data_IF_080616902303
#
_entry.id   IF_080616902303
#
_cell.length_a   1.000
_cell.length_b   1.000
_cell.length_c   1.000
_cell.angle_alpha   90.00
_cell.angle_beta   90.00
_cell.angle_gamma   90.00
#
_symmetry.space_group_name_H-M   'P 1'
#
loop_
_entity.id
_entity.type
_entity.pdbx_description
1 polymer ?
#
# COMPACT_ATOMS: atom_id res chain seq x y z
N UNK A 1 37.47 45.92 -12.76
CA UNK A 1 37.43 45.23 -14.24
C UNK A 1 37.70 43.71 -14.07
N UNK A 2 38.49 43.46 -13.22
CA UNK A 2 38.95 42.13 -12.72
C UNK A 2 37.68 40.97 -11.98
N UNK A 3 36.26 41.39 -11.03
CA UNK A 3 35.65 40.63 -10.46
C UNK A 3 34.73 40.10 -11.82
N UNK A 4 33.87 40.91 -12.53
CA UNK A 4 33.18 40.48 -13.78
C UNK A 4 33.85 39.20 -14.98
N UNK A 5 35.13 39.84 -14.80
CA UNK A 5 36.01 38.32 -15.82
C UNK A 5 36.11 37.08 -15.09
N UNK A 6 35.94 36.87 -13.90
CA UNK A 6 35.89 35.45 -12.90
C UNK A 6 34.68 34.97 -13.08
N UNK A 7 33.30 35.57 -13.29
CA UNK A 7 32.28 35.21 -13.33
C UNK A 7 31.74 34.60 -14.22
N UNK A 8 32.08 35.28 -15.06
CA UNK A 8 31.78 34.46 -16.98
C UNK A 8 33.00 33.23 -16.76
N UNK A 9 33.97 34.04 -16.42
CA UNK A 9 34.72 32.07 -16.40
C UNK A 9 33.88 30.47 -15.77
N UNK A 10 33.18 31.24 -14.98
CA UNK A 10 32.63 30.14 -14.05
C UNK A 10 31.03 29.47 -15.03
N UNK A 11 31.05 30.53 -15.37
CA UNK A 11 29.63 30.10 -16.26
C UNK A 11 29.97 29.26 -17.50
N UNK A 12 31.16 29.78 -18.10
CA UNK A 12 31.51 28.62 -19.70
C UNK A 12 31.69 27.80 -18.98
N UNK A 13 32.70 27.44 -18.23
CA UNK A 13 32.49 25.99 -17.75
C UNK A 13 31.66 24.93 -17.44
N UNK A 14 30.67 25.74 -16.60
CA UNK A 14 29.24 24.85 -16.52
C UNK A 14 28.52 24.55 -17.83
N UNK A 15 28.65 25.42 -18.67
CA UNK A 15 27.75 25.50 -19.84
C UNK A 15 28.34 23.92 -20.83
N UNK A 16 30.14 23.95 -21.11
CA UNK A 16 31.16 22.78 -21.82
C UNK A 16 30.72 21.43 -21.11
N UNK A 17 30.03 21.43 -19.70
CA UNK A 17 30.19 20.17 -18.90
C UNK A 17 28.86 19.54 -18.97
N UNK A 18 27.56 20.34 -19.34
CA UNK A 18 25.97 19.96 -19.32
C UNK A 18 26.38 19.60 -21.15
N UNK A 19 26.60 20.31 -21.87
CA UNK A 19 26.96 19.51 -23.58
C UNK A 19 27.12 18.85 -23.91
N UNK A 20 28.38 18.02 -23.04
CA UNK A 20 29.16 16.65 -23.72
C UNK A 20 28.81 15.32 -22.59
N UNK A 21 27.36 15.17 -22.38
CA UNK A 21 26.73 14.15 -21.54
C UNK A 21 25.74 13.46 -23.24
N UNK A 22 25.93 13.27 -24.00
CA UNK A 22 25.35 12.02 -24.29
C UNK A 22 24.98 10.98 -23.33
N UNK A 23 23.65 11.27 -22.80
CA UNK A 23 22.83 9.71 -21.78
C UNK A 23 22.79 9.24 -22.76
N UNK A 24 22.91 8.11 -23.37
CA UNK A 24 22.04 7.43 -23.97
C UNK A 24 21.59 6.37 -23.01
N UNK A 25 20.51 5.89 -22.41
CA UNK A 25 19.79 5.35 -21.78
C UNK A 25 20.02 3.40 -22.36
N UNK A 26 20.28 3.57 -23.39
CA UNK A 26 20.52 2.12 -23.95
C UNK A 26 21.94 1.84 -23.13
N UNK A 27 21.35 0.41 -22.52
CA UNK A 27 23.05 -0.19 -22.11
C UNK A 27 23.80 -0.34 -23.30
N UNK A 28 25.30 -0.31 -22.29
CA UNK A 28 26.36 -0.63 -23.47
C UNK A 28 25.87 -2.37 -23.25
N UNK A 29 26.03 -2.73 -24.32
CA UNK A 29 26.29 -4.31 -24.57
C UNK A 29 27.80 -5.12 -24.25
N UNK A 30 27.73 -5.19 -22.90
CA UNK A 30 28.20 -5.96 -21.94
C UNK A 30 29.04 -5.79 -20.76
N UNK A 31 28.41 -4.88 -20.28
CA UNK A 31 28.29 -4.05 -18.67
C UNK A 31 27.42 -4.57 -17.86
N UNK A 32 27.56 -4.75 -16.48
CA UNK A 32 26.81 -5.54 -15.84
C UNK A 32 25.79 -3.82 -15.35
N UNK A 33 24.73 -4.01 -16.11
CA UNK A 33 23.94 -2.79 -15.53
C UNK A 33 23.14 -2.71 -14.50
N UNK A 34 23.04 -1.29 -13.76
CA UNK A 34 22.36 -1.65 -12.14
C UNK A 34 20.92 -1.38 -13.16
N UNK A 35 20.10 -2.59 -12.31
CA UNK A 35 19.20 -2.91 -12.65
C UNK A 35 18.08 -2.17 -12.14
N UNK A 36 18.03 -1.37 -10.72
CA UNK A 36 17.92 -0.73 -9.58
C UNK A 36 16.59 0.00 -10.62
N UNK A 37 15.53 0.00 -10.66
CA UNK A 37 14.27 0.78 -11.10
C UNK A 37 13.68 0.25 -11.98
N UNK A 38 14.04 -1.04 -12.35
CA UNK A 38 13.58 -1.55 -13.58
C UNK A 38 14.27 -2.93 -13.42
N UNK A 39 13.01 -4.01 -12.49
CA UNK A 39 13.81 -5.22 -12.26
C UNK A 39 12.89 -5.98 -11.61
N UNK A 40 12.31 -7.15 -12.17
CA UNK A 40 11.46 -8.21 -11.15
C UNK A 40 12.23 -8.98 -10.21
N UNK A 41 11.81 -9.56 -9.29
CA UNK A 41 12.66 -10.20 -8.28
C UNK A 41 11.36 -11.49 -7.83
N UNK A 42 12.04 -12.58 -7.36
CA UNK A 42 11.41 -13.47 -6.80
C UNK A 42 11.17 -13.22 -5.44
N UNK A 43 9.84 -12.96 -4.64
CA UNK A 43 9.01 -12.97 -3.37
C UNK A 43 10.10 -14.20 -2.89
N UNK A 44 10.67 -13.97 -1.74
CA UNK A 44 11.61 -15.11 -0.41
C UNK A 44 10.75 -15.84 0.35
N UNK A 45 9.75 -15.28 0.58
CA UNK A 45 8.89 -15.59 1.62
C UNK A 45 7.27 -15.13 1.59
N UNK A 46 6.25 -15.52 1.88
CA UNK A 46 4.75 -15.11 2.17
C UNK A 46 4.26 -16.14 3.11
N UNK A 47 3.07 -14.70 3.65
CA UNK A 47 2.38 -15.53 4.58
C UNK A 47 1.67 -16.84 4.30
N UNK A 48 0.96 -17.86 5.01
CA UNK A 48 0.41 -18.72 4.75
C UNK A 48 -0.66 -17.99 4.43
N UNK A 49 -1.44 -18.81 3.24
CA UNK A 49 -2.78 -18.24 3.29
C UNK A 49 -3.94 -18.73 4.21
N UNK A 50 -3.85 -19.80 5.14
CA UNK A 50 -4.44 -20.73 5.72
C UNK A 50 -4.48 -19.42 7.19
N UNK A 51 -3.13 -18.62 7.43
CA UNK A 51 -2.86 -17.72 8.54
C UNK A 51 -3.63 -16.62 8.10
N UNK A 52 -3.04 -16.05 6.85
CA UNK A 52 -4.51 -14.84 6.43
C UNK A 52 -5.40 -14.54 6.44
N UNK A 53 -6.08 -15.86 5.90
CA UNK A 53 -7.70 -16.01 5.77
C UNK A 53 -8.64 -15.87 7.84
N UNK A 54 -7.16 -15.93 8.85
CA UNK A 54 -8.19 -15.64 10.05
C UNK A 54 -7.82 -14.46 10.41
N UNK A 55 -7.73 -13.74 9.43
CA UNK A 55 -7.79 -12.15 9.82
C UNK A 55 -8.67 -11.41 8.89
N UNK A 56 -9.25 -12.06 8.20
CA UNK A 56 -10.87 -11.83 7.13
C UNK A 56 -12.21 -11.81 8.40
N UNK A 57 -12.03 -12.24 9.32
CA UNK A 57 -12.73 -12.35 11.00
C UNK A 57 -12.59 -11.09 11.70
N UNK A 58 -11.40 -10.25 11.69
CA UNK A 58 -10.92 -8.94 12.47
C UNK A 58 -10.89 -7.90 11.99
N UNK A 59 -11.69 -6.96 12.86
CA UNK A 59 -11.62 -5.74 11.80
C UNK A 59 -9.95 -5.20 12.05
N UNK A 60 -9.89 -4.23 10.63
CA UNK A 60 -8.42 -3.60 10.81
C UNK A 60 -8.23 -2.80 11.83
N UNK A 61 -8.81 -1.84 12.56
CA UNK A 61 -9.11 -1.43 14.03
C UNK A 61 -8.44 -1.79 14.98
N UNK A 62 -8.79 -3.40 15.10
CA UNK A 62 -8.53 -3.93 16.17
C UNK A 62 -7.07 -4.23 16.22
N UNK A 63 -6.73 -4.76 14.39
CA UNK A 63 -5.38 -5.20 14.68
C UNK A 63 -4.04 -4.50 14.63
N UNK A 64 -4.54 -3.06 13.93
CA UNK A 64 -3.77 -1.71 14.59
C UNK A 64 -3.30 -1.47 15.91
N UNK A 65 -4.73 -1.55 16.48
CA UNK A 65 -4.47 -1.44 17.99
C UNK A 65 -3.24 -3.00 18.41
N UNK A 66 -3.72 -4.17 18.18
CA UNK A 66 -2.70 -4.68 18.95
C UNK A 66 -1.60 -4.39 18.13
N UNK A 67 -0.85 -3.71 17.57
CA UNK A 67 0.44 -3.03 17.05
C UNK A 67 0.78 -1.77 17.35
N UNK A 68 -0.10 -1.00 18.43
CA UNK A 68 0.20 0.29 19.42
C UNK A 68 0.04 1.06 18.32
N UNK A 69 -1.17 1.44 17.24
CA UNK A 69 -1.29 2.17 16.00
C UNK A 69 -0.16 3.02 15.76
N UNK A 70 0.83 2.15 15.19
CA UNK A 70 2.25 2.63 14.69
C UNK A 70 2.21 2.44 13.49
N UNK A 71 1.38 1.90 12.87
CA UNK A 71 1.73 1.13 11.32
C UNK A 71 0.02 1.67 10.46
N UNK A 72 -0.17 2.07 9.55
CA UNK A 72 -1.00 2.67 8.75
C UNK A 72 -1.12 3.00 7.38
N UNK A 73 -1.84 2.80 6.76
CA UNK A 73 -1.55 2.72 5.25
C UNK A 73 -2.37 4.42 4.36
N UNK A 74 -2.57 5.11 5.29
CA UNK A 74 -2.90 6.50 5.23
C UNK A 74 -4.76 6.59 5.11
N UNK A 75 -5.21 7.86 5.18
CA UNK A 75 -6.32 7.98 4.79
C UNK A 75 -6.79 8.49 3.35
N UNK A 76 -6.08 8.55 2.34
CA UNK A 76 -6.14 8.61 0.99
C UNK A 76 -6.60 7.23 0.56
N UNK A 77 -6.29 6.14 0.38
CA UNK A 77 -6.90 4.43 0.15
C UNK A 77 -8.23 4.57 0.60
N UNK A 78 -9.09 4.24 -0.33
CA UNK A 78 -10.17 4.01 -0.14
C UNK A 78 -10.91 2.94 -0.86
N UNK A 79 -11.64 1.81 0.03
CA UNK A 79 -12.55 1.28 -0.92
C UNK A 79 -13.17 1.33 -2.45
N UNK A 80 -12.75 0.57 -3.21
CA UNK A 80 -13.70 0.99 -4.70
C UNK A 80 -14.59 -0.36 -4.93
N UNK A 81 -14.97 -1.27 -4.01
CA UNK A 81 -15.29 -2.30 -4.26
C UNK A 81 -17.04 -2.28 -3.20
N UNK A 82 -18.13 -3.04 -3.08
CA UNK A 82 -19.40 -3.01 -2.67
C UNK A 82 -18.94 -3.42 -1.28
N UNK A 83 -18.40 -4.49 -1.11
CA UNK A 83 -18.52 -4.91 0.52
C UNK A 83 -17.67 -6.22 0.55
N UNK A 84 -16.96 -6.73 1.93
CA UNK A 84 -16.06 -7.91 1.64
C UNK A 84 -14.90 -6.92 2.32
N UNK A 85 -13.57 -7.96 3.22
CA UNK A 85 -12.82 -7.45 4.03
C UNK A 85 -11.58 -8.44 2.71
N UNK A 86 -10.17 -7.70 2.95
CA UNK A 86 -9.04 -8.47 1.85
C UNK A 86 -8.21 -8.42 3.12
N UNK A 87 -7.41 -9.95 2.95
CA UNK A 87 -6.48 -10.13 3.62
C UNK A 87 -5.82 -11.64 2.59
N UNK A 88 -4.34 -11.21 2.71
CA UNK A 88 -3.42 -11.78 2.04
C UNK A 88 -2.42 -11.46 1.39
N UNK A 89 -0.97 -12.51 1.17
CA UNK A 89 0.19 -12.08 1.38
C UNK A 89 0.46 -10.82 -0.04
N UNK A 90 1.88 -9.85 0.60
CA UNK A 90 1.84 -8.62 -0.22
C UNK A 90 2.21 -9.22 -1.58
N UNK A 91 2.03 -8.77 -2.54
CA UNK A 91 3.13 -9.08 -4.36
C UNK A 91 3.21 -7.35 -4.39
N UNK A 92 4.36 -7.00 -4.10
CA UNK A 92 5.15 -5.37 -4.12
C UNK A 92 5.15 -5.05 -5.14
N UNK A 93 4.76 -3.92 -6.14
CA UNK A 93 4.73 -3.08 -7.07
C UNK A 93 5.21 -1.90 -6.75
N UNK A 94 6.03 -1.46 -7.25
CA UNK A 94 7.16 0.12 -7.06
C UNK A 94 6.72 0.61 -8.58
N UNK A 95 5.86 1.06 -9.42
CA UNK A 95 5.79 2.02 -10.31
C UNK A 95 6.01 3.66 -10.80
N UNK A 96 6.36 3.79 -11.93
CA UNK A 96 6.29 5.19 -12.22
C UNK A 96 4.83 5.99 -11.93
N UNK A 97 5.03 7.01 -11.51
CA UNK A 97 3.55 7.84 -11.56
C UNK A 97 2.99 7.98 -12.99
N UNK A 98 1.37 7.00 -13.04
CA UNK A 98 0.86 7.21 -14.49
C UNK A 98 1.51 6.42 -15.47
N UNK A 99 2.03 5.24 -14.57
CA UNK A 99 2.32 4.09 -15.68
C UNK A 99 1.97 2.65 -15.02
N UNK A 100 1.24 1.92 -15.88
CA UNK A 100 0.76 0.36 -15.27
C UNK A 100 1.62 -0.82 -16.08
N UNK A 101 2.55 -0.79 -16.39
CA UNK A 101 3.22 -1.95 -16.71
C UNK A 101 3.98 -2.86 -15.89
N UNK A 102 4.07 -2.21 -15.00
CA UNK A 102 4.29 -3.17 -13.97
C UNK A 102 3.52 -4.05 -13.17
N UNK A 103 2.55 -3.04 -13.02
CA UNK A 103 1.29 -3.55 -12.64
C UNK A 103 0.04 -4.74 -13.00
N UNK A 104 0.70 -4.67 -14.84
CA UNK A 104 0.23 -5.42 -15.62
C UNK A 104 0.96 -6.65 -15.34
N UNK A 105 2.47 -7.18 -15.38
CA UNK A 105 3.46 -7.87 -14.69
C UNK A 105 3.00 -8.58 -13.05
N UNK A 106 2.59 -7.86 -12.85
CA UNK A 106 2.31 -8.15 -11.34
C UNK A 106 1.19 -9.08 -11.22
N UNK A 107 0.14 -8.71 -11.81
CA UNK A 107 -1.20 -9.54 -11.97
C UNK A 107 -0.95 -11.21 -12.69
N UNK A 108 0.04 -11.11 -13.61
CA UNK A 108 0.35 -12.31 -14.27
C UNK A 108 1.32 -13.05 -13.51
N UNK A 109 1.93 -12.59 -12.43
CA UNK A 109 3.08 -13.29 -11.55
C UNK A 109 2.48 -13.79 -10.09
N UNK A 110 0.86 -13.03 -9.99
CA UNK A 110 0.12 -13.37 -8.49
C UNK A 110 -0.25 -14.79 -8.94
N UNK A 111 0.05 -15.54 -7.62
CA UNK A 111 -0.85 -16.62 -6.91
C UNK A 111 -2.21 -16.22 -6.72
N UNK A 112 -2.86 -17.83 -5.99
CA UNK A 112 -4.10 -17.06 -5.93
C UNK A 112 -4.07 -16.81 -4.44
N UNK A 113 -4.93 -15.42 -4.18
CA UNK A 113 -5.33 -14.49 -3.13
C UNK A 113 -4.03 -13.95 -2.39
N UNK A 114 -3.27 -13.74 -3.23
CA UNK A 114 -1.98 -12.75 -3.23
C UNK A 114 -2.97 -11.42 -3.21
N UNK A 115 -2.53 -10.73 -2.33
CA UNK A 115 -3.18 -8.58 -2.77
C UNK A 115 -1.75 -8.21 -3.09
N UNK A 116 -2.07 -7.73 -4.49
CA UNK A 116 -1.00 -6.51 -4.88
C UNK A 116 -0.99 -5.23 -4.36
N UNK A 117 -0.17 -4.65 -3.90
CA UNK A 117 0.31 -3.58 -3.61
C UNK A 117 1.33 -2.48 -4.62
N UNK A 118 0.49 -1.68 -5.11
CA UNK A 118 1.39 -0.97 -6.37
C UNK A 118 1.51 0.49 -5.19
N UNK A 119 2.72 1.20 -5.62
CA UNK A 119 3.08 2.24 -4.75
C UNK A 119 3.60 3.10 -6.83
N UNK A 120 2.92 3.69 -6.57
CA UNK A 120 2.93 4.83 -8.10
C UNK A 120 3.31 6.17 -7.35
N UNK A 121 3.43 6.35 -6.26
CA UNK A 121 3.65 7.96 -5.48
C UNK A 121 2.34 8.60 -5.30
N UNK A 122 1.47 7.99 -5.45
CA UNK A 122 0.21 9.15 -5.15
C UNK A 122 -0.44 9.76 -6.41
N UNK A 123 0.11 9.34 -7.77
CA UNK A 123 -0.39 9.94 -8.81
C UNK A 123 -1.89 9.86 -9.43
N UNK A 124 -2.80 10.83 -9.11
CA UNK A 124 -4.34 10.94 -9.76
C UNK A 124 -4.48 11.01 -10.97
N UNK A 125 -3.30 11.86 -11.72
CA UNK A 125 -3.55 12.23 -13.26
C UNK A 125 -3.86 10.87 -13.62
N UNK A 126 -3.33 9.96 -14.31
CA UNK A 126 -4.04 8.57 -14.56
C UNK A 126 -4.26 7.91 -13.79
N UNK A 127 -5.21 7.26 -13.96
CA UNK A 127 -5.60 6.02 -13.81
C UNK A 127 -4.66 4.78 -13.95
N UNK A 128 -4.39 3.82 -12.63
CA UNK A 128 -3.01 2.71 -13.21
C UNK A 128 -4.24 1.31 -13.76
N UNK A 129 -5.75 1.03 -13.29
CA UNK A 129 -6.34 -0.22 -13.10
C UNK A 129 -7.76 0.60 -13.83
N UNK A 130 -8.20 -0.33 -14.19
CA UNK A 130 -10.04 -0.46 -14.89
C UNK A 130 -10.34 -1.92 -15.47
N UNK A 131 -11.71 -1.59 -15.83
CA UNK A 131 -12.42 -3.05 -15.78
C UNK A 131 -11.76 -4.11 -16.46
N UNK A 132 -11.23 -4.29 -17.47
CA UNK A 132 -10.14 -4.94 -18.37
C UNK A 132 -8.90 -5.93 -17.47
N UNK A 133 -8.48 -4.96 -16.77
CA UNK A 133 -6.98 -5.56 -15.67
C UNK A 133 -8.06 -5.85 -14.61
N UNK A 134 -9.15 -5.57 -13.92
CA UNK A 134 -10.03 -6.04 -12.72
C UNK A 134 -10.22 -7.80 -13.62
N UNK A 135 -10.80 -7.82 -14.67
CA UNK A 135 -11.09 -9.13 -14.74
C UNK A 135 -10.36 -9.63 -14.96
N UNK A 136 -8.81 -9.75 -15.68
CA UNK A 136 -8.14 -10.79 -15.80
C UNK A 136 -7.20 -11.06 -14.43
N UNK A 137 -7.21 -10.05 -13.45
CA UNK A 137 -7.02 -10.14 -11.92
C UNK A 137 -7.97 -11.37 -11.14
N UNK A 138 -9.13 -10.98 -11.38
CA UNK A 138 -9.88 -11.98 -10.75
C UNK A 138 -10.44 -13.49 -11.80
N UNK A 139 -9.56 -13.73 -12.64
CA UNK A 139 -9.91 -14.19 -13.42
C UNK A 139 -8.11 -15.86 -12.78
N UNK A 140 -7.47 -14.82 -12.19
CA UNK A 140 -6.53 -15.69 -11.50
C UNK A 140 -6.57 -15.57 -10.20
N UNK A 141 -7.53 -15.77 -9.61
CA UNK A 141 -7.82 -15.59 -8.34
C UNK A 141 -7.06 -14.26 -7.36
N UNK A 142 -6.68 -12.95 -8.16
CA UNK A 142 -6.25 -12.27 -6.99
C UNK A 142 -6.58 -12.10 -5.86
N UNK A 143 -6.61 -12.00 -5.12
CA UNK A 143 -7.08 -11.75 -3.88
C UNK A 143 -7.58 -10.00 -3.58
N UNK A 144 -6.69 -9.51 -3.89
CA UNK A 144 -7.32 -7.86 -3.83
C UNK A 144 -6.12 -6.83 -4.42
N UNK A 145 -6.25 -5.78 -4.09
CA UNK A 145 -5.30 -4.87 -4.85
C UNK A 145 -5.61 -3.24 -3.43
N UNK A 146 -4.18 -2.87 -3.52
CA UNK A 146 -4.05 -1.79 -3.09
C UNK A 146 -2.85 -0.83 -4.06
N UNK A 147 -3.57 0.10 -3.88
CA UNK A 147 -3.19 1.04 -5.46
C UNK A 147 -3.18 2.43 -5.04
N UNK A 148 -1.72 2.76 -4.61
CA UNK A 148 -1.24 4.10 -4.49
C UNK A 148 -1.21 5.29 -5.19
N UNK A 149 -2.41 5.09 -5.68
CA UNK A 149 -2.54 5.60 -7.54
C UNK A 149 -4.14 5.97 -7.83
N UNK A 150 -4.41 6.74 -8.65
CA UNK A 150 -5.82 6.61 -9.33
C UNK A 150 -6.71 5.32 -10.15
N UNK A 151 -7.82 4.80 -10.33
CA UNK A 151 -8.46 3.85 -10.77
C UNK A 151 -9.22 4.43 -11.59
N UNK A 152 -10.33 4.01 -12.92
CA UNK A 152 -10.99 4.03 -13.56
C UNK A 152 -12.24 3.08 -13.59
N UNK A 153 -12.98 3.02 -14.18
CA UNK A 153 -14.11 2.30 -14.51
C UNK A 153 -14.76 1.62 -13.35
N UNK A 154 -15.30 2.74 -12.38
CA UNK A 154 -15.27 2.08 -11.13
C UNK A 154 -16.74 1.55 -10.55
N UNK A 155 -18.04 1.05 -11.68
CA UNK A 155 -18.95 0.67 -11.44
C UNK A 155 -18.29 -1.08 -12.16
N UNK A 156 -17.65 -1.27 -12.81
CA UNK A 156 -16.99 -2.54 -12.79
C UNK A 156 -16.65 -2.92 -11.78
N UNK A 157 -15.97 -2.18 -10.78
CA UNK A 157 -14.83 -2.49 -9.52
C UNK A 157 -16.41 -2.93 -8.59
N UNK A 158 -17.33 -2.14 -8.64
CA UNK A 158 -18.69 -2.42 -7.75
C UNK A 158 -19.57 -3.82 -7.75
N UNK A 159 -19.22 -4.33 -9.33
CA UNK A 159 -19.86 -5.09 -9.77
C UNK A 159 -19.31 -6.70 -9.64
N UNK A 160 -18.06 -6.44 -9.67
CA UNK A 160 -16.86 -7.49 -9.49
C UNK A 160 -16.69 -8.12 -8.39
N UNK A 161 -16.77 -6.95 -7.26
CA UNK A 161 -16.68 -6.91 -6.03
C UNK A 161 -15.76 -7.51 -5.52
N UNK A 162 -14.23 -7.57 -6.39
CA UNK A 162 -12.98 -8.00 -5.53
C UNK A 162 -12.72 -6.94 -5.02
N UNK A 163 -11.88 -7.36 -4.25
CA UNK A 163 -11.49 -6.08 -2.76
C UNK A 163 -10.18 -5.12 -3.94
N UNK A 164 -10.31 -3.84 -3.82
CA UNK A 164 -9.62 -3.04 -4.20
C UNK A 164 -9.88 -1.75 -3.84
N UNK A 165 -8.38 -1.05 -3.25
CA UNK A 165 -8.29 -0.28 -2.22
C UNK A 165 -7.56 1.18 -3.25
N UNK A 166 -8.01 2.36 -3.75
CA UNK A 166 -6.83 2.89 -4.68
C UNK A 166 -6.99 4.30 -3.96
N UNK A 167 -6.25 5.34 -4.22
CA UNK A 167 -6.06 6.92 -3.78
C UNK A 167 -6.97 7.86 -4.49
N UNK A 168 -7.36 7.58 -5.30
CA UNK A 168 -8.52 8.44 -6.24
C UNK A 168 -9.45 7.50 -7.49
N UNK A 169 -9.87 8.36 -8.02
CA UNK A 169 -10.43 8.49 -9.71
C UNK A 169 -10.07 9.03 -10.37
N UNK A 170 -9.56 8.74 -11.81
CA UNK A 170 -9.41 9.47 -12.95
C UNK A 170 -9.97 8.48 -14.05
N UNK A 171 -10.01 9.38 -15.15
CA UNK A 171 -10.71 8.84 -16.30
C UNK A 171 -9.59 8.51 -17.50
N UNK A 172 -8.66 9.15 -16.99
CA UNK A 172 -7.09 9.91 -17.62
C UNK A 172 -6.30 7.94 -17.99
N UNK A 173 -6.46 7.47 -19.19
CA UNK A 173 -5.42 6.09 -18.85
C UNK A 173 -4.21 6.59 -18.58
N UNK A 174 -3.45 5.46 -18.82
CA UNK A 174 -2.26 5.02 -18.19
C UNK A 174 -1.11 5.20 -19.23
N UNK A 175 0.15 5.33 -19.08
CA UNK A 175 1.31 5.13 -19.99
C UNK A 175 1.76 3.35 -19.62
N UNK A 176 2.41 2.41 -20.22
CA UNK A 176 2.90 1.00 -20.55
C UNK A 176 3.77 0.77 -20.62
N UNK A 177 5.10 2.23 -20.58
CA UNK A 177 6.42 2.33 -20.73
C UNK A 177 7.41 1.59 -19.69
N UNK A 178 7.05 1.71 -18.41
CA UNK A 178 7.62 1.44 -17.20
C UNK A 178 8.59 3.14 -16.64
N UNK A 179 9.92 2.82 -16.45
CA UNK A 179 9.89 1.76 -15.13
C UNK A 179 9.41 1.68 -14.40
N UNK A 180 9.77 0.03 -13.54
CA UNK A 180 9.01 0.29 -12.33
C UNK A 180 10.21 -1.34 -11.61
N UNK A 181 9.60 -2.16 -10.18
CA UNK A 181 9.86 -2.49 -10.03
C UNK A 181 8.67 -3.66 -9.22
N UNK A 182 9.32 -5.04 -9.01
CA UNK A 182 8.21 -6.09 -8.40
C UNK A 182 9.18 -6.51 -7.37
N UNK A 183 8.32 -7.46 -6.48
CA UNK A 183 8.68 -7.63 -5.29
C UNK A 183 10.09 -7.13 -4.61
N UNK A 184 10.13 -5.92 -4.55
CA UNK A 184 10.79 -4.99 -3.75
C UNK A 184 10.19 -4.10 -2.48
N UNK A 185 11.24 -3.51 -1.32
CA UNK A 185 10.07 -2.89 -0.09
C UNK A 185 9.59 -1.71 -0.49
N UNK A 186 8.26 -1.53 -0.43
CA UNK A 186 7.81 -0.61 -1.14
C UNK A 186 7.22 0.39 0.79
N UNK A 187 6.63 1.71 0.66
CA UNK A 187 6.37 2.37 1.62
C UNK A 187 5.25 3.18 0.85
N UNK A 188 3.77 3.40 1.19
CA UNK A 188 2.80 3.71 1.25
C UNK A 188 2.51 4.87 2.84
N UNK A 189 2.30 6.32 2.75
CA UNK A 189 1.77 7.37 4.01
C UNK A 189 2.90 6.82 5.33
N UNK A 190 4.60 6.20 4.58
CA UNK A 190 4.44 5.93 5.92
C UNK A 190 4.64 4.31 6.30
N UNK A 191 4.02 3.63 5.97
CA UNK A 191 3.39 1.97 5.91
C UNK A 191 4.47 1.31 5.34
N UNK A 192 5.68 0.93 5.48
CA UNK A 192 6.58 -0.15 4.74
C UNK A 192 5.81 -1.37 4.56
N UNK A 193 6.36 -1.67 3.63
CA UNK A 193 5.22 -3.21 3.24
C UNK A 193 6.50 -3.57 2.57
N UNK A 194 6.89 -4.87 2.84
CA UNK A 194 7.83 -5.88 2.25
C UNK A 194 7.27 -7.41 1.15
N UNK A 195 7.62 -7.48 0.35
CA UNK A 195 7.18 -8.83 -0.28
C UNK A 195 6.71 -9.92 0.70
N UNK A 196 6.13 -10.23 0.51
CA UNK A 196 5.11 -11.82 1.29
C UNK A 196 4.79 -11.34 2.52
N UNK A 197 4.82 -9.77 2.86
CA UNK A 197 3.94 -9.19 4.25
C UNK A 197 2.01 -10.08 4.57
N UNK A 198 1.84 -9.84 5.34
CA UNK A 198 0.10 -9.61 5.23
C UNK A 198 -0.23 -8.40 4.96
N UNK A 199 -1.26 -8.32 4.38
CA UNK A 199 -2.28 -6.87 4.02
C UNK A 199 -3.52 -7.56 4.11
N UNK A 200 -4.00 -6.55 4.89
CA UNK A 200 -5.51 -6.74 5.51
C UNK A 200 -5.91 -5.12 5.10
N UNK A 201 -7.47 -5.49 4.64
CA UNK A 201 -7.96 -3.75 4.31
C UNK A 201 -9.56 -4.05 4.57
N UNK A 202 -10.10 -3.13 4.86
CA UNK A 202 -11.79 -3.13 5.48
C UNK A 202 -12.40 -1.86 5.09
N UNK A 203 -13.07 -1.63 5.41
CA UNK A 203 -13.72 0.45 5.52
C UNK A 203 -13.15 1.24 5.72
N UNK A 204 -12.60 0.91 7.42
CA UNK A 204 -11.68 1.52 7.79
C UNK A 204 -10.40 2.08 7.20
N UNK A 205 -9.74 1.23 5.95
CA UNK A 205 -8.23 0.93 5.33
C UNK A 205 -7.74 -0.14 5.24
N UNK A 206 -6.31 0.46 4.72
CA UNK A 206 -5.03 -0.72 4.86
C UNK A 206 -4.10 -0.67 5.55
N UNK A 207 -3.74 -2.01 6.31
CA UNK A 207 -2.90 -2.21 6.86
C UNK A 207 -1.82 -3.28 6.53
N UNK A 208 -0.64 -3.20 6.80
CA UNK A 208 0.31 -4.40 6.58
C UNK A 208 0.93 -4.87 7.84
N UNK A 209 1.07 -5.76 7.78
CA UNK A 209 1.67 -6.39 9.11
C UNK A 209 3.11 -7.33 8.61
N UNK A 210 4.06 -7.10 9.40
CA UNK A 210 5.30 -7.89 9.06
C UNK A 210 5.33 -9.42 8.83
N UNK A 211 5.85 -10.00 7.73
CA UNK A 211 6.30 -11.54 8.11
C UNK A 211 5.97 -12.30 9.56
N UNK A 212 7.17 -11.82 10.09
CA UNK A 212 7.62 -12.35 11.18
C UNK A 212 6.59 -12.05 12.47
N UNK A 213 5.69 -11.36 12.24
CA UNK A 213 4.86 -10.91 12.93
C UNK A 213 3.66 -11.26 13.35
N UNK A 214 2.94 -11.88 11.89
CA UNK A 214 1.82 -12.03 11.76
C UNK A 214 1.05 -12.91 13.11
N UNK A 215 1.83 -13.96 13.56
CA UNK A 215 1.05 -15.20 13.92
C UNK A 215 0.84 -14.15 15.87
N UNK A 216 1.59 -13.57 15.93
CA UNK A 216 1.48 -12.87 17.25
C UNK A 216 0.45 -11.78 17.32
N UNK A 217 0.89 -11.16 16.34
CA UNK A 217 -0.42 -10.28 15.74
C UNK A 217 -1.81 -10.79 16.00
N UNK A 218 -2.05 -12.19 15.30
CA UNK A 218 -3.27 -12.33 15.14
C UNK A 218 -3.99 -13.14 17.24
N UNK A 219 -2.78 -13.37 17.63
CA UNK A 219 -3.21 -14.01 18.79
C UNK A 219 -3.50 -12.72 20.04
N UNK A 220 -2.84 -11.54 19.10
CA UNK A 220 -3.15 -10.30 20.71
C UNK A 220 -4.58 -9.81 19.91
N UNK A 221 -5.03 -10.24 18.58
CA UNK A 221 -6.25 -9.47 18.12
C UNK A 221 -7.29 -9.93 18.56
N UNK A 222 -7.09 -11.27 18.32
CA UNK A 222 -8.31 -12.12 18.72
C UNK A 222 -8.78 -12.23 20.02
N UNK A 223 -7.58 -11.96 21.42
CA UNK A 223 -7.48 -11.43 22.56
C UNK A 223 -8.60 -10.55 23.05
N UNK A 224 -7.75 -9.14 22.15
CA UNK A 224 -8.65 -7.97 21.98
C UNK A 224 -10.25 -7.89 21.66
N UNK A 225 -10.16 -8.57 20.54
CA UNK A 225 -11.57 -8.96 20.06
C UNK A 225 -12.97 -9.62 20.82
N UNK A 226 -12.33 -10.25 21.63
CA UNK A 226 -12.91 -10.94 23.09
C UNK A 226 -13.43 -9.74 23.76
N UNK A 227 -12.04 -9.02 24.19
CA UNK A 227 -12.53 -8.08 25.59
C UNK A 227 -13.30 -6.87 24.81
N UNK A 228 -13.41 -6.62 23.80
CA UNK A 228 -14.80 -5.71 23.08
C UNK A 228 -15.95 -6.37 23.20
N UNK A 229 -16.03 -7.31 22.39
CA UNK A 229 -17.57 -8.53 22.74
C UNK A 229 -17.92 -8.36 24.25
N UNK A 230 -17.50 -8.34 25.36
CA UNK A 230 -17.42 -8.29 26.33
C UNK A 230 -18.09 -7.25 26.98
N UNK A 231 -17.18 -6.26 26.47
CA UNK A 231 -17.64 -4.45 26.47
C UNK A 231 -19.01 -4.21 25.76
N UNK A 232 -18.98 -4.79 24.65
CA UNK A 232 -20.19 -4.28 24.06
C UNK A 232 -21.35 -5.09 24.78
N UNK A 233 -21.25 -5.90 25.41
CA UNK A 233 -22.38 -6.47 26.10
C UNK A 233 -22.91 -5.98 27.59
N UNK A 234 -21.51 -5.68 28.24
CA UNK A 234 -22.02 -4.69 29.19
C UNK A 234 -22.69 -3.29 28.96
N UNK A 235 -22.28 -2.56 27.92
CA UNK A 235 -22.91 -1.52 27.41
C UNK A 235 -24.32 -1.66 27.32
N UNK A 236 -24.75 -2.67 26.37
CA UNK A 236 -26.14 -3.11 25.86
C UNK A 236 -26.89 -3.23 27.24
N UNK A 237 -26.42 -4.20 28.47
CA UNK A 237 -27.21 -4.38 29.66
C UNK A 237 -27.15 -3.07 30.55
N UNK A 238 -26.59 -1.93 29.98
CA UNK A 238 -26.48 -0.83 30.88
C UNK A 238 -25.55 -1.14 31.93
N UNK A 239 -24.58 -2.33 32.31
CA UNK A 239 -23.98 -2.77 33.36
C UNK A 239 -22.56 -1.74 33.31
N UNK A 240 -22.21 -1.36 32.06
CA UNK A 240 -20.66 -0.79 31.64
C UNK A 240 -20.16 0.27 32.69
N UNK A 241 -18.94 0.25 33.23
CA UNK A 241 -18.52 0.94 34.37
C UNK A 241 -17.68 2.38 33.85
N UNK A 242 -17.96 3.11 33.59
CA UNK A 242 -17.82 4.25 33.28
C UNK A 242 -16.92 5.24 34.15
N UNK A 243 -16.45 5.33 35.33
CA UNK A 243 -15.94 6.15 36.64
C UNK A 243 -14.41 6.06 36.14
N UNK A 244 -13.86 5.20 35.18
CA UNK A 244 -12.62 5.68 34.89
C UNK A 244 -12.23 7.13 34.58
N UNK A 245 -13.16 7.40 33.72
CA UNK A 245 -13.15 8.95 33.07
C UNK A 245 -13.24 10.33 33.93
N UNK A 246 -13.93 10.10 34.86
CA UNK A 246 -13.59 11.15 35.70
C UNK A 246 -12.35 10.83 36.42
N UNK A 247 -12.19 9.64 36.96
CA UNK A 247 -10.91 9.32 37.64
C UNK A 247 -9.10 9.91 36.52
N UNK A 248 -9.76 9.37 35.37
CA UNK A 248 -8.47 9.68 34.28
C UNK A 248 -8.79 11.51 34.24
N UNK A 249 -9.40 12.32 33.67
CA UNK A 249 -9.73 13.50 34.06
C UNK A 249 -8.98 14.35 35.42
N UNK A 250 -9.33 13.92 36.24
CA UNK A 250 -8.86 14.44 37.87
C UNK A 250 -7.14 14.06 37.81
N UNK A 251 -7.08 13.02 37.26
CA UNK A 251 -5.17 12.52 37.77
C UNK A 251 -4.94 13.64 36.68
N UNK A 252 -5.03 13.86 35.30
CA UNK A 252 -4.66 14.62 34.23
C UNK A 252 -4.77 16.41 34.78
N UNK A 253 -5.30 16.67 35.63
CA UNK A 253 -5.52 17.90 35.96
C UNK A 253 -6.69 18.68 35.17
N UNK A 254 -7.64 18.38 34.63
CA UNK A 254 -8.48 18.49 33.84
C UNK A 254 -9.34 19.46 35.02
N UNK A 255 -9.90 20.55 35.10
CA UNK A 255 -10.85 21.24 35.50
C UNK A 255 -12.28 20.86 35.45
N UNK A 256 -12.83 20.63 36.55
CA UNK A 256 -14.10 19.80 36.13
C UNK A 256 -15.37 20.67 37.39
N UNK A 257 -16.56 20.59 37.04
CA UNK A 257 -17.74 21.53 37.52
C UNK A 257 -17.78 20.97 39.16
#
# INVERSE_FOLDING_TARGET
>A
MDCLNKEISRYTLYSKVVLNTNYSFAPKKGGKSVSIGFRILNRKQKVNPDLANQFLELPVANVSDSMWRMTAGGSSLRPMHKSGQMAGAALTVKSRPGDNLMLHKAIDMAEPGDIIVCDAGGDLTNSLMGELMLAHAAKRNVGGFVLNAAVRDVLAFLDVNLPVFAAGVSHRGPYKDGPGEINVPIAIDGMVIEPGDLVIGDWDGVLAVPFDDVQRVLELTISKQKTEVDQMAEIESGTSDRSWIDKTLKERGCEMP
#
